data_IF_255832789740
#
_entry.id   IF_255832789740
#
_cell.length_a   1.000
_cell.length_b   1.000
_cell.length_c   1.000
_cell.angle_alpha   90.00
_cell.angle_beta   90.00
_cell.angle_gamma   90.00
#
_symmetry.space_group_name_H-M   'P 1'
#
loop_
_entity.id
_entity.type
_entity.pdbx_description
1 polymer ?
#
# COMPACT_ATOMS: atom_id res chain seq x y z
N UNK A 1 -4.95 5.67 16.50
CA UNK A 1 -4.33 4.44 15.81
C UNK A 1 -3.73 5.48 14.74
N UNK A 2 -1.92 5.48 13.80
CA UNK A 2 -1.65 6.35 13.39
C UNK A 2 -1.64 5.98 11.56
N UNK A 3 -1.84 6.80 10.95
CA UNK A 3 -2.61 6.31 9.28
C UNK A 3 -1.00 5.13 8.79
N UNK A 4 0.21 5.16 9.43
CA UNK A 4 0.94 4.21 8.84
C UNK A 4 0.99 3.34 9.26
N UNK A 5 0.17 2.88 10.93
CA UNK A 5 -0.09 1.40 10.68
C UNK A 5 -1.13 1.03 10.37
N UNK A 6 -2.41 1.95 10.31
CA UNK A 6 -3.84 1.06 9.39
C UNK A 6 -2.96 1.23 7.65
N UNK A 7 -1.71 1.51 7.42
CA UNK A 7 -1.34 1.26 6.30
C UNK A 7 -0.86 0.00 6.02
N UNK A 8 0.53 -0.05 7.22
CA UNK A 8 0.94 -1.37 7.31
C UNK A 8 0.22 -2.76 7.75
N UNK A 9 -1.11 -2.58 8.44
CA UNK A 9 -1.98 -3.72 8.52
C UNK A 9 -2.59 -3.99 7.04
N UNK A 10 -2.84 -3.06 6.50
CA UNK A 10 -3.10 -3.19 4.75
C UNK A 10 -2.43 -3.84 4.36
N UNK A 11 -1.08 -3.91 4.26
CA UNK A 11 0.25 -4.59 3.83
C UNK A 11 0.37 -5.62 4.42
N UNK A 12 0.23 -5.70 5.66
CA UNK A 12 0.26 -7.25 6.18
C UNK A 12 -1.08 -8.30 5.30
N UNK A 13 -1.95 -7.51 5.25
CA UNK A 13 -3.09 -8.43 4.98
C UNK A 13 -3.03 -8.95 3.40
N UNK A 14 -1.97 -8.16 2.65
CA UNK A 14 -1.65 -8.47 1.32
C UNK A 14 -2.16 -7.46 0.02
N UNK A 15 -2.44 -6.45 0.72
CA UNK A 15 -2.94 -5.19 -0.22
C UNK A 15 -1.01 -4.47 -0.61
N UNK A 16 -1.27 -3.95 -2.05
CA UNK A 16 -0.20 -3.37 -2.47
C UNK A 16 -0.24 -2.00 -2.30
N UNK A 17 0.36 -0.87 -1.93
CA UNK A 17 0.41 0.37 -1.85
C UNK A 17 -0.62 0.92 -3.22
N UNK A 18 -0.52 0.46 -4.63
CA UNK A 18 -1.19 1.26 -5.53
C UNK A 18 -2.71 0.54 -5.29
N UNK A 19 -2.91 -0.42 -4.50
CA UNK A 19 -4.33 -1.06 -4.33
C UNK A 19 -4.91 0.34 -3.36
N UNK A 20 -4.48 0.32 -2.18
CA UNK A 20 -4.86 0.58 -1.51
C UNK A 20 -5.21 2.30 -1.61
N UNK A 21 -4.04 3.00 -2.70
CA UNK A 21 -4.42 4.10 -3.22
C UNK A 21 -5.27 4.59 -4.15
N UNK A 22 -5.53 3.37 -4.83
CA UNK A 22 -6.98 2.87 -5.89
C UNK A 22 -8.23 2.96 -5.02
N UNK A 23 -8.27 1.94 -3.79
CA UNK A 23 -9.66 1.86 -3.40
C UNK A 23 -10.04 3.11 -2.11
N UNK A 24 -8.69 3.56 -1.83
CA UNK A 24 -9.07 5.00 -0.46
C UNK A 24 -8.95 6.20 -1.37
N UNK A 25 -9.32 6.16 -2.89
CA UNK A 25 -9.04 7.24 -3.80
C UNK A 25 -8.38 8.64 -3.70
N UNK A 26 -7.16 8.15 -3.12
CA UNK A 26 -5.33 9.03 -2.80
C UNK A 26 -4.75 8.95 -3.76
N UNK A 27 -3.47 9.39 -4.00
CA UNK A 27 -2.45 9.07 -4.51
C UNK A 27 -1.54 8.01 -4.67
N UNK A 28 -0.82 7.08 -5.28
CA UNK A 28 0.02 6.45 -4.65
C UNK A 28 0.84 6.73 -4.17
N UNK A 29 1.34 8.07 -4.01
CA UNK A 29 2.71 9.33 -3.84
C UNK A 29 2.58 9.60 -2.63
N UNK A 30 1.08 9.85 -2.46
CA UNK A 30 0.77 10.03 -1.06
C UNK A 30 0.54 9.15 0.12
N UNK A 31 -0.04 7.64 -0.18
CA UNK A 31 -0.25 6.52 0.50
C UNK A 31 1.16 6.14 0.97
N UNK A 32 2.46 6.47 -0.08
CA UNK A 32 4.30 6.14 0.10
C UNK A 32 4.30 7.05 1.37
N UNK A 33 3.71 8.21 1.26
CA UNK A 33 4.44 9.16 1.99
C UNK A 33 4.31 9.36 3.31
N UNK A 34 2.55 8.48 3.70
CA UNK A 34 2.08 8.55 4.53
C UNK A 34 2.72 7.23 5.26
N UNK A 35 2.74 5.85 4.66
CA UNK A 35 3.75 4.60 5.19
C UNK A 35 5.45 4.92 5.58
N UNK A 36 5.67 5.85 4.88
CA UNK A 36 7.31 6.22 5.35
C UNK A 36 6.88 7.40 6.62
N UNK A 37 6.03 7.76 6.84
CA UNK A 37 5.69 8.72 8.68
C UNK A 37 5.68 10.02 8.01
N UNK A 38 5.82 10.50 7.06
CA UNK A 38 6.35 12.11 6.35
C UNK A 38 5.11 13.01 6.70
N UNK A 39 3.71 13.06 6.64
CA UNK A 39 2.85 13.92 7.43
C UNK A 39 2.59 13.60 8.84
N UNK A 40 3.23 12.75 9.93
CA UNK A 40 3.38 12.43 10.92
C UNK A 40 1.81 12.81 11.32
N UNK A 41 1.56 14.24 12.30
CA UNK A 41 0.27 14.57 13.43
C UNK A 41 -0.39 15.38 11.87
N UNK A 42 0.27 15.58 10.90
CA UNK A 42 -0.39 16.74 9.97
C UNK A 42 -1.52 15.90 8.65
N UNK A 43 -1.88 14.77 8.95
CA UNK A 43 -2.50 14.33 7.81
C UNK A 43 -4.01 14.74 8.49
N UNK A 44 -4.64 15.36 6.63
CA UNK A 44 -6.13 15.67 6.30
C UNK A 44 -6.69 14.75 6.88
N UNK A 45 -8.08 15.78 7.75
CA UNK A 45 -9.05 14.47 8.05
C UNK A 45 -9.48 13.68 7.08
N UNK A 46 -9.78 14.23 6.23
CA UNK A 46 -10.51 13.56 5.07
C UNK A 46 -9.53 12.18 4.48
N UNK A 47 -8.52 12.41 3.94
CA UNK A 47 -7.19 11.42 4.05
C UNK A 47 -7.33 10.28 5.50
N UNK A 48 -7.85 10.65 6.28
CA UNK A 48 -7.39 9.69 7.29
C UNK A 48 -8.54 8.71 7.32
N UNK A 49 -9.77 9.61 7.26
CA UNK A 49 -10.96 8.80 7.25
C UNK A 49 -11.31 7.98 5.95
N UNK A 50 -10.83 8.02 5.10
CA UNK A 50 -11.08 7.28 4.05
C UNK A 50 -10.09 5.84 4.03
N UNK A 51 -8.74 6.37 5.05
CA UNK A 51 -7.82 4.69 5.07
C UNK A 51 -8.35 4.27 6.17
N UNK A 52 -9.06 4.74 7.19
CA UNK A 52 -9.59 3.96 8.72
C UNK A 52 -10.94 3.21 7.73
N UNK A 53 -11.69 3.77 7.12
CA UNK A 53 -12.65 3.54 6.77
C UNK A 53 -12.27 1.89 5.37
N UNK A 54 -11.34 2.43 4.80
CA UNK A 54 -11.11 1.41 4.11
C UNK A 54 -10.36 0.14 4.84
N UNK A 55 -10.01 0.35 5.68
CA UNK A 55 -9.36 -0.36 7.21
C UNK A 55 -10.40 -1.06 7.88
N UNK A 56 -11.21 -0.59 8.46
CA UNK A 56 -12.51 -1.27 8.70
C UNK A 56 -13.28 -2.39 8.04
N UNK A 57 -13.54 -1.65 6.39
CA UNK A 57 -14.50 -2.49 5.70
C UNK A 57 -13.96 -3.39 5.43
N UNK A 58 -11.92 -4.18 4.93
CA UNK A 58 -11.38 -4.85 4.66
C UNK A 58 -11.18 -6.02 6.18
N UNK A 59 -11.03 -5.33 7.38
CA UNK A 59 -11.10 -6.33 8.66
C UNK A 59 -12.39 -6.44 9.62
N UNK A 60 -14.15 -5.85 9.07
CA UNK A 60 -14.86 -6.05 9.13
C UNK A 60 -15.93 -6.94 8.30
N UNK A 61 -15.69 -6.82 7.57
CA UNK A 61 -15.98 -7.77 6.51
C UNK A 61 -15.92 -8.94 6.93
N UNK A 62 -14.97 -9.62 7.39
CA UNK A 62 -14.40 -11.05 7.99
C UNK A 62 -15.33 -11.73 8.70
N UNK A 63 -16.10 -10.71 9.45
CA UNK A 63 -17.48 -10.69 10.38
C UNK A 63 -18.64 -11.18 9.56
N UNK A 64 -19.22 -10.71 8.68
CA UNK A 64 -20.64 -10.73 8.28
C UNK A 64 -20.71 -11.32 6.54
N UNK A 65 -20.91 -12.99 6.46
CA UNK A 65 -21.17 -13.62 5.22
C UNK A 65 -22.96 -12.95 5.23
N UNK A 66 -23.26 -12.18 4.46
CA UNK A 66 -24.27 -12.05 3.45
C UNK A 66 -24.07 -11.66 2.05
N UNK A 67 -23.82 -12.73 1.33
CA UNK A 67 -24.45 -12.32 0.00
C UNK A 67 -25.22 -11.69 -0.93
N UNK A 68 -24.43 -11.30 -1.81
CA UNK A 68 -25.07 -10.99 -3.15
C UNK A 68 -24.29 -10.98 -4.09
N UNK A 69 -23.69 -11.89 -5.44
CA UNK A 69 -23.60 -11.94 -6.76
C UNK A 69 -23.10 -10.86 -7.09
N UNK A 70 -21.48 -10.78 -6.72
CA UNK A 70 -20.64 -10.58 -8.33
C UNK A 70 -19.37 -11.12 -7.69
N UNK A 71 -18.63 -11.75 -8.39
CA UNK A 71 -17.55 -11.90 -8.71
C UNK A 71 -16.40 -11.34 -8.16
N UNK A 72 -15.61 -11.97 -7.04
CA UNK A 72 -14.29 -12.49 -7.07
C UNK A 72 -13.32 -11.77 -7.51
N UNK A 73 -11.94 -11.81 -6.66
CA UNK A 73 -10.96 -12.55 -6.37
C UNK A 73 -10.29 -12.69 -5.57
N UNK A 74 -9.81 -14.40 -4.79
CA UNK A 74 -8.86 -14.47 -3.85
C UNK A 74 -8.00 -13.45 -5.18
N UNK A 75 -7.05 -13.21 -4.62
CA UNK A 75 -5.82 -12.52 -5.18
C UNK A 75 -4.70 -13.56 -4.13
N UNK A 76 -4.90 -14.84 -4.72
CA UNK A 76 -3.38 -15.49 -4.98
C UNK A 76 -2.06 -14.51 -5.26
N UNK A 77 -1.84 -13.62 -4.54
CA UNK A 77 -0.61 -12.91 -4.15
C UNK A 77 0.48 -14.23 -4.87
N UNK A 78 0.73 -13.91 -6.19
CA UNK A 78 2.14 -14.59 -6.63
C UNK A 78 3.52 -13.89 -5.59
N UNK A 79 3.71 -14.54 -4.87
CA UNK A 79 4.87 -13.89 -3.88
C UNK A 79 5.98 -14.20 -5.03
N UNK A 80 6.25 -13.34 -5.74
CA UNK A 80 7.66 -12.68 -6.42
C UNK A 80 8.67 -12.74 -5.17
N UNK A 81 9.95 -13.59 -4.85
CA UNK A 81 10.69 -13.76 -4.78
C UNK A 81 11.79 -12.89 -5.50
N UNK A 82 11.81 -11.32 -4.76
CA UNK A 82 12.75 -10.65 -5.91
C UNK A 82 14.09 -11.30 -5.00
N UNK A 83 14.85 -12.35 -5.18
CA UNK A 83 16.23 -12.38 -4.38
C UNK A 83 17.48 -11.28 -5.38
N UNK A 84 18.14 -10.52 -4.67
CA UNK A 84 19.62 -9.98 -4.46
C UNK A 84 19.21 -8.31 -4.66
N UNK A 85 20.23 -7.93 -4.32
CA UNK A 85 20.91 -6.39 -4.35
C UNK A 85 22.10 -6.86 -5.42
N UNK A 86 22.11 -5.88 -6.17
CA UNK A 86 23.08 -5.70 -6.98
C UNK A 86 23.50 -3.83 -7.31
N UNK A 87 24.44 -3.30 -6.22
CA UNK A 87 24.46 -1.94 -6.71
C UNK A 87 25.62 -1.77 -7.48
N UNK A 88 24.92 -1.18 -8.99
CA UNK A 88 25.64 -1.46 -10.20
C UNK A 88 26.37 0.48 -10.39
N UNK A 89 27.45 0.03 -9.49
CA UNK A 89 28.56 1.46 -9.93
C UNK A 89 28.91 1.88 -11.08
N UNK A 90 28.19 3.00 -11.35
CA UNK A 90 28.44 3.59 -12.59
C UNK A 90 30.20 3.82 -12.68
N UNK A 91 30.71 3.00 -13.89
CA UNK A 91 31.77 3.14 -14.53
C UNK A 91 32.03 4.24 -15.95
N UNK A 92 32.87 5.47 -15.47
CA UNK A 92 33.27 6.62 -16.38
C UNK A 92 33.36 5.68 -17.56
N UNK A 93 33.80 6.13 -18.86
CA UNK A 93 34.26 5.39 -19.92
C UNK A 93 35.41 6.39 -20.30
N UNK A 94 36.46 5.66 -20.38
CA UNK A 94 38.08 6.41 -20.91
C UNK A 94 37.95 6.93 -22.07
N UNK A 95 38.10 8.13 -22.34
CA UNK A 95 38.43 9.34 -23.48
C UNK A 95 39.65 8.29 -23.87
N UNK A 96 39.57 8.14 -25.31
CA UNK A 96 40.30 7.06 -26.16
C UNK A 96 40.55 8.69 -27.09
N UNK A 97 41.31 9.35 -26.76
CA UNK A 97 41.94 9.96 -28.30
C UNK A 97 43.47 11.48 -27.82
#
# INVERSE_FOLDING_TARGET
>A
MDAKTLIQNLRSAGLRQQQIASLAGLSQSYVCDLEKGRYGKRIGYDAYKKINDLHLRYFTLVGESKNSDTDMPVFAVPQVVAGNTATKKRKKPALLT
#
